data_IF_763510927971
#
_entry.id   IF_763510927971
#
_cell.length_a   1.000
_cell.length_b   1.000
_cell.length_c   1.000
_cell.angle_alpha   90.00
_cell.angle_beta   90.00
_cell.angle_gamma   90.00
#
_symmetry.space_group_name_H-M   'P 1'
#
loop_
_entity.id
_entity.type
_entity.pdbx_description
1 polymer ?
#
# COMPACT_ATOMS: atom_id res chain seq x y z
N UNK A 1 46.63 -28.73 -3.59
CA UNK A 1 45.63 -29.97 -3.06
C UNK A 1 44.57 -29.36 -4.03
N UNK A 2 44.25 -30.07 -4.89
CA UNK A 2 43.73 -29.92 -6.43
C UNK A 2 41.87 -30.47 -6.18
N UNK A 3 40.80 -29.89 -6.38
CA UNK A 3 39.79 -30.73 -6.16
C UNK A 3 38.85 -29.92 -7.63
N UNK A 4 38.52 -30.74 -8.07
CA UNK A 4 37.72 -30.66 -9.36
C UNK A 4 36.48 -30.09 -9.80
N UNK A 5 36.31 -29.32 -10.75
CA UNK A 5 34.92 -29.17 -11.47
C UNK A 5 34.18 -30.21 -11.83
N UNK A 6 32.76 -29.94 -11.03
CA UNK A 6 31.89 -31.16 -11.96
C UNK A 6 31.04 -30.62 -12.66
N UNK A 7 30.76 -30.50 -14.26
CA UNK A 7 29.66 -30.22 -14.90
C UNK A 7 28.30 -31.24 -14.45
N UNK A 8 27.41 -30.47 -14.43
CA UNK A 8 25.98 -31.18 -14.55
C UNK A 8 25.19 -30.57 -15.85
N UNK A 9 25.23 -31.21 -16.43
CA UNK A 9 23.90 -31.34 -17.79
C UNK A 9 22.62 -31.07 -17.34
N UNK A 10 21.65 -30.32 -17.65
CA UNK A 10 20.66 -30.19 -17.30
C UNK A 10 20.06 -30.60 -18.99
N UNK A 11 19.12 -31.77 -18.34
CA UNK A 11 18.22 -32.68 -19.58
C UNK A 11 17.03 -32.17 -19.33
N UNK A 12 16.81 -31.59 -20.65
CA UNK A 12 15.05 -31.11 -20.78
C UNK A 12 14.04 -31.93 -21.42
N UNK A 13 13.43 -32.61 -20.41
CA UNK A 13 11.86 -33.37 -21.08
C UNK A 13 11.28 -32.60 -20.51
N UNK A 14 10.18 -31.93 -21.09
CA UNK A 14 9.19 -31.22 -21.15
C UNK A 14 7.86 -32.26 -20.85
N UNK A 15 7.16 -32.34 -19.54
CA UNK A 15 6.13 -32.98 -19.10
C UNK A 15 4.87 -32.19 -19.54
N UNK A 16 3.45 -31.84 -20.50
CA UNK A 16 2.65 -31.77 -20.87
C UNK A 16 1.91 -32.62 -19.66
N UNK A 17 0.93 -31.50 -18.52
CA UNK A 17 0.61 -31.09 -17.89
C UNK A 17 -0.76 -30.66 -18.34
N UNK A 18 -2.34 -31.49 -18.17
CA UNK A 18 -2.94 -31.24 -18.77
C UNK A 18 -4.14 -31.25 -17.36
N UNK A 19 -3.99 -29.61 -17.17
CA UNK A 19 -4.93 -28.99 -16.00
C UNK A 19 -6.81 -29.14 -16.58
N UNK A 20 -7.43 -29.57 -15.90
CA UNK A 20 -9.20 -29.64 -16.61
C UNK A 20 -9.66 -27.88 -16.66
N UNK A 21 -10.36 -27.73 -17.83
CA UNK A 21 -11.16 -26.90 -18.01
C UNK A 21 -12.37 -26.64 -16.72
N UNK A 22 -12.29 -25.97 -15.88
CA UNK A 22 -13.26 -25.08 -15.41
C UNK A 22 -14.16 -24.38 -15.97
N UNK A 23 -15.21 -24.79 -16.41
CA UNK A 23 -16.70 -23.81 -17.25
C UNK A 23 -17.31 -22.77 -15.88
N UNK A 24 -17.68 -21.73 -16.20
CA UNK A 24 -17.85 -20.35 -15.26
C UNK A 24 -17.90 -19.62 -15.66
N UNK A 25 -19.06 -18.92 -15.57
CA UNK A 25 -19.55 -17.87 -16.49
C UNK A 25 -18.41 -16.64 -16.10
N UNK A 26 -17.81 -15.82 -16.87
CA UNK A 26 -17.57 -14.67 -17.18
C UNK A 26 -16.73 -14.13 -18.37
N UNK A 27 -17.99 -13.52 -19.18
CA UNK A 27 -18.06 -12.89 -20.17
C UNK A 27 -18.62 -11.72 -20.43
N UNK A 28 -18.07 -10.88 -19.56
CA UNK A 28 -18.52 -9.65 -19.58
C UNK A 28 -17.48 -9.20 -20.75
N UNK A 29 -18.14 -8.93 -21.98
CA UNK A 29 -17.84 -8.72 -23.19
C UNK A 29 -16.99 -7.15 -23.27
N UNK A 30 -15.96 -6.59 -24.35
CA UNK A 30 -15.82 -5.62 -24.12
C UNK A 30 -16.06 -4.14 -24.55
N UNK A 31 -17.55 -4.19 -25.29
CA UNK A 31 -18.49 -3.73 -24.90
C UNK A 31 -19.30 -3.12 -23.85
N UNK A 32 -19.53 -4.10 -23.03
CA UNK A 32 -19.70 -4.01 -21.00
C UNK A 32 -18.42 -2.89 -20.79
N UNK A 33 -17.35 -3.51 -20.62
CA UNK A 33 -16.07 -2.18 -20.39
C UNK A 33 -15.83 -0.91 -21.12
N UNK A 34 -16.45 -0.84 -22.37
CA UNK A 34 -15.82 0.06 -22.93
C UNK A 34 -17.38 1.48 -22.92
N UNK A 35 -18.78 0.67 -22.78
CA UNK A 35 -19.69 1.75 -22.28
C UNK A 35 -19.61 2.15 -21.15
N UNK A 36 -18.86 1.63 -19.92
CA UNK A 36 -18.87 1.90 -18.78
C UNK A 36 -17.60 2.87 -18.47
N UNK A 37 -16.58 2.74 -19.42
CA UNK A 37 -15.45 3.98 -19.44
C UNK A 37 -16.01 5.02 -20.14
N UNK A 38 -16.94 5.45 -20.75
CA UNK A 38 -17.75 6.52 -20.97
C UNK A 38 -18.92 7.25 -19.72
N UNK A 39 -19.48 6.41 -19.02
CA UNK A 39 -20.18 6.76 -17.90
C UNK A 39 -19.48 7.42 -17.07
N UNK A 40 -17.97 6.94 -16.44
CA UNK A 40 -17.48 6.50 -15.24
C UNK A 40 -16.56 8.01 -15.49
N UNK A 41 -16.17 8.51 -16.93
CA UNK A 41 -15.47 9.61 -17.28
C UNK A 41 -16.06 10.57 -16.79
N UNK A 42 -17.45 10.61 -16.72
CA UNK A 42 -18.61 11.74 -16.16
C UNK A 42 -18.23 11.78 -14.89
N UNK A 43 -18.58 10.85 -14.14
CA UNK A 43 -18.58 10.77 -12.17
C UNK A 43 -17.46 10.97 -11.64
N UNK A 44 -15.65 10.53 -12.56
CA UNK A 44 -14.45 11.24 -11.67
C UNK A 44 -14.39 12.20 -12.59
N UNK A 45 -14.43 12.91 -13.31
CA UNK A 45 -13.31 13.98 -13.92
C UNK A 45 -14.24 15.25 -14.13
N UNK A 46 -15.93 15.31 -13.78
CA UNK A 46 -16.49 16.76 -13.87
C UNK A 46 -17.42 16.45 -12.47
N UNK A 47 -17.74 17.93 -11.52
CA UNK A 47 -18.87 17.80 -10.69
C UNK A 47 -20.00 17.78 -11.52
N UNK A 48 -21.13 16.49 -10.39
CA UNK A 48 -22.32 16.44 -11.30
C UNK A 48 -23.59 17.41 -11.26
N UNK A 49 -23.63 17.66 -12.57
CA UNK A 49 -25.09 17.87 -13.18
C UNK A 49 -26.41 17.00 -12.80
N UNK A 50 -26.86 17.29 -10.78
CA UNK A 50 -27.85 16.38 -11.29
C UNK A 50 -28.72 16.25 -12.68
N UNK A 51 -28.95 14.99 -13.18
CA UNK A 51 -30.54 14.21 -13.79
C UNK A 51 -30.69 12.46 -13.64
N UNK A 52 -31.42 12.83 -12.40
CA UNK A 52 -31.18 11.64 -11.55
C UNK A 52 -32.91 10.64 -12.50
N UNK A 53 -32.71 11.09 -13.97
CA UNK A 53 -34.06 10.47 -14.30
C UNK A 53 -33.90 9.69 -15.79
N UNK A 54 -33.85 8.43 -15.43
CA UNK A 54 -33.71 7.35 -16.96
C UNK A 54 -33.32 6.05 -16.26
N UNK A 55 -33.85 5.56 -15.40
CA UNK A 55 -33.91 4.12 -15.24
C UNK A 55 -35.27 3.18 -14.87
N UNK A 56 -36.09 3.24 -15.86
CA UNK A 56 -37.52 1.95 -15.54
C UNK A 56 -37.62 1.96 -17.23
N UNK A 57 -37.67 0.19 -16.96
CA UNK A 57 -38.25 -0.30 -17.71
C UNK A 57 -39.06 -1.41 -17.08
N UNK A 58 -40.23 -1.30 -17.34
CA UNK A 58 -41.34 -1.69 -16.72
C UNK A 58 -41.53 -3.33 -16.91
N UNK A 59 -41.98 -4.25 -15.84
CA UNK A 59 -42.71 -5.09 -15.66
C UNK A 59 -43.90 -4.67 -15.24
N UNK A 60 -45.03 -5.32 -15.97
CA UNK A 60 -46.20 -4.97 -15.98
C UNK A 60 -46.83 -5.67 -14.81
N UNK A 61 -47.17 -5.28 -13.26
CA UNK A 61 -47.76 -5.84 -12.76
C UNK A 61 -49.22 -7.10 -12.54
N UNK A 62 -48.93 -8.57 -12.15
CA UNK A 62 -50.02 -9.05 -11.90
C UNK A 62 -50.74 -8.96 -10.46
N UNK A 63 -52.15 -8.63 -10.37
CA UNK A 63 -52.86 -8.13 -9.60
C UNK A 63 -53.07 -9.37 -8.23
N UNK A 64 -52.86 -8.88 -7.18
CA UNK A 64 -53.63 -9.21 -5.70
C UNK A 64 -52.77 -9.59 -4.52
N UNK A 65 -52.46 -8.98 -4.07
CA UNK A 65 -52.69 -8.73 -2.25
C UNK A 65 -52.34 -7.48 -2.14
N UNK A 66 -53.61 -7.04 -1.10
CA UNK A 66 -53.60 -5.62 -0.85
C UNK A 66 -53.46 -6.01 0.91
N UNK A 67 -52.41 -6.64 1.44
CA UNK A 67 -51.10 -6.36 2.37
C UNK A 67 -50.49 -5.29 2.40
N UNK A 68 -50.36 -4.89 3.83
CA UNK A 68 -49.94 -3.68 4.75
C UNK A 68 -48.88 -3.39 3.22
N UNK A 69 -48.82 -2.23 2.58
CA UNK A 69 -47.80 -2.04 1.66
C UNK A 69 -46.79 -1.03 2.48
N UNK A 70 -46.71 -0.66 3.91
CA UNK A 70 -46.08 -0.09 4.31
C UNK A 70 -44.54 -0.99 4.59
N UNK A 71 -43.80 -0.05 3.61
CA UNK A 71 -42.35 -0.85 3.38
C UNK A 71 -42.16 -0.65 4.69
N UNK A 72 -41.14 -2.26 5.04
CA UNK A 72 -40.63 -2.71 6.79
C UNK A 72 -39.51 -1.66 6.40
N UNK A 73 -39.83 0.01 7.05
CA UNK A 73 -38.69 0.67 8.10
C UNK A 73 -37.58 0.25 8.75
N UNK A 74 -36.83 -0.27 8.58
CA UNK A 74 -35.09 -0.33 9.26
C UNK A 74 -34.99 0.71 9.91
N UNK A 75 -34.31 1.02 11.08
CA UNK A 75 -33.82 1.50 12.36
C UNK A 75 -32.58 2.71 11.62
N UNK A 76 -32.08 3.05 12.62
CA UNK A 76 -30.86 3.62 12.23
C UNK A 76 -29.35 2.42 12.23
N UNK A 77 -29.80 1.52 13.20
CA UNK A 77 -28.81 0.64 13.66
C UNK A 77 -27.71 0.07 12.48
N UNK A 78 -29.05 -1.17 12.02
CA UNK A 78 -28.12 -1.60 10.28
C UNK A 78 -27.91 -0.96 9.46
N UNK A 79 -28.02 0.21 8.97
CA UNK A 79 -27.50 1.29 8.43
C UNK A 79 -26.06 1.48 8.61
N UNK A 80 -25.89 2.23 10.41
CA UNK A 80 -24.56 2.81 10.67
C UNK A 80 -23.94 1.12 10.98
N UNK A 81 -23.91 0.07 11.05
CA UNK A 81 -23.29 -0.66 10.98
C UNK A 81 -22.93 -1.25 9.84
N UNK A 82 -23.92 -1.45 8.76
CA UNK A 82 -22.92 -1.58 7.40
C UNK A 82 -21.99 -0.43 7.23
N UNK A 83 -21.92 0.99 7.26
CA UNK A 83 -21.65 1.78 6.87
C UNK A 83 -20.08 1.60 7.33
N UNK A 84 -20.28 1.62 9.28
CA UNK A 84 -19.18 1.11 9.88
C UNK A 84 -18.16 0.16 9.13
N UNK A 85 -18.60 -0.99 8.67
CA UNK A 85 -17.86 -2.07 7.89
C UNK A 85 -17.30 -2.01 7.13
N UNK A 86 -17.95 -1.00 6.11
CA UNK A 86 -17.47 -0.84 5.12
C UNK A 86 -16.48 0.80 4.63
N UNK A 87 -16.27 0.97 5.93
CA UNK A 87 -15.45 2.50 6.23
C UNK A 87 -16.25 3.38 5.55
N UNK A 88 -17.80 3.84 5.42
CA UNK A 88 -18.26 4.99 4.91
C UNK A 88 -19.08 6.01 6.14
N UNK A 89 -19.07 6.72 5.67
CA UNK A 89 -19.82 8.07 6.47
C UNK A 89 -21.11 8.17 5.73
N UNK A 90 -22.35 8.17 7.32
CA UNK A 90 -23.70 8.40 6.79
C UNK A 90 -24.03 9.92 7.23
N UNK A 91 -25.07 10.58 6.72
CA UNK A 91 -25.66 11.41 6.75
C UNK A 91 -27.43 11.22 6.65
N UNK A 92 -28.30 11.39 8.02
CA UNK A 92 -29.99 11.82 7.50
C UNK A 92 -29.78 13.31 6.75
N UNK A 93 -30.61 12.96 5.14
CA UNK A 93 -31.00 13.96 4.44
C UNK A 93 -32.12 15.07 5.29
N UNK A 94 -32.77 15.64 4.98
CA UNK A 94 -34.13 16.44 4.86
C UNK A 94 -35.40 15.90 4.74
N UNK A 95 -35.51 14.82 3.67
CA UNK A 95 -36.11 14.45 3.49
C UNK A 95 -36.42 12.83 3.72
N UNK A 96 -35.50 12.28 4.96
CA UNK A 96 -35.24 11.35 5.51
C UNK A 96 -34.98 10.17 5.37
N UNK A 97 -34.17 10.30 4.00
CA UNK A 97 -33.33 9.54 3.71
C UNK A 97 -32.01 8.90 4.30
N UNK A 98 -31.36 7.89 4.05
CA UNK A 98 -29.85 8.09 4.45
C UNK A 98 -29.04 8.09 3.26
N UNK A 99 -27.73 9.61 3.49
CA UNK A 99 -26.71 9.37 2.46
C UNK A 99 -25.81 8.68 2.74
N UNK A 100 -24.72 7.73 2.11
CA UNK A 100 -23.85 7.41 1.96
C UNK A 100 -22.65 7.84 1.26
N UNK A 101 -21.73 8.24 1.99
CA UNK A 101 -20.44 9.20 1.49
C UNK A 101 -19.21 8.33 2.12
N UNK A 102 -17.76 8.78 1.64
CA UNK A 102 -16.49 8.19 1.94
C UNK A 102 -15.79 9.81 1.17
N UNK A 103 -14.74 10.00 1.91
CA UNK A 103 -13.99 11.19 1.90
C UNK A 103 -12.62 10.92 1.01
N UNK A 104 -12.31 11.28 -0.29
CA UNK A 104 -11.39 10.94 -0.94
C UNK A 104 -10.71 11.67 -1.44
N UNK A 105 -9.62 12.18 -1.01
CA UNK A 105 -8.08 13.45 -1.59
C UNK A 105 -8.90 14.67 -1.65
N UNK A 106 -9.24 14.63 -0.23
CA UNK A 106 -10.22 15.90 -0.14
C UNK A 106 -11.42 16.15 -0.33
N UNK A 107 -12.32 15.58 -0.76
CA UNK A 107 -13.35 14.89 -1.48
C UNK A 107 -14.02 14.76 -1.07
N UNK A 108 -15.72 14.97 -0.89
CA UNK A 108 -16.65 13.80 -0.67
C UNK A 108 -16.56 13.40 -2.17
N UNK A 109 -16.66 11.86 -1.73
CA UNK A 109 -17.41 11.21 -3.06
C UNK A 109 -18.77 10.06 -2.44
N UNK A 110 -20.49 10.73 -2.93
CA UNK A 110 -21.36 10.36 -2.77
C UNK A 110 -21.55 9.00 -3.23
N UNK A 111 -21.85 8.33 -2.67
CA UNK A 111 -22.45 6.37 -2.74
C UNK A 111 -23.55 6.31 -3.11
N UNK A 112 -24.79 6.89 -2.72
CA UNK A 112 -26.24 6.95 -2.69
C UNK A 112 -27.16 7.41 -1.85
N UNK A 113 -28.15 7.41 -2.02
CA UNK A 113 -29.02 7.79 -0.76
C UNK A 113 -30.00 7.23 -0.69
N UNK A 114 -30.85 6.22 -0.08
CA UNK A 114 -31.77 5.51 0.28
C UNK A 114 -32.56 5.56 1.00
N UNK A 115 -33.66 5.29 0.78
CA UNK A 115 -34.69 5.14 2.04
C UNK A 115 -34.54 4.10 2.77
N UNK A 116 -35.19 4.48 4.10
CA UNK A 116 -34.75 3.65 5.30
C UNK A 116 -35.43 2.16 5.79
N UNK A 117 -35.40 1.77 4.22
CA UNK A 117 -36.11 0.70 4.40
C UNK A 117 -35.29 -0.37 3.89
N UNK A 118 -35.71 -1.98 4.51
CA UNK A 118 -35.02 -3.17 3.65
C UNK A 118 -34.43 -3.00 2.09
N UNK A 119 -35.61 -2.58 1.40
CA UNK A 119 -35.17 -2.33 -0.10
C UNK A 119 -33.87 -1.12 -0.69
N UNK A 120 -34.38 -0.29 0.02
CA UNK A 120 -32.89 0.73 0.55
C UNK A 120 -31.78 0.48 1.11
N UNK A 121 -31.65 -0.63 1.96
CA UNK A 121 -30.76 -1.29 1.94
C UNK A 121 -30.03 -2.37 0.94
N UNK A 122 -30.99 -3.09 0.98
CA UNK A 122 -30.41 -3.77 -0.59
C UNK A 122 -29.98 -3.46 -1.47
N UNK A 123 -30.44 -1.95 -1.96
CA UNK A 123 -30.11 -0.89 -2.85
C UNK A 123 -28.63 -0.33 -2.64
N UNK A 124 -28.02 0.23 -1.61
CA UNK A 124 -26.63 0.93 -1.23
C UNK A 124 -25.23 -0.84 -0.76
N UNK A 125 -25.96 -1.83 -0.53
CA UNK A 125 -25.45 -2.75 -0.55
C UNK A 125 -24.76 -3.41 -2.23
N UNK A 126 -26.03 -3.14 -2.79
CA UNK A 126 -25.35 -3.75 -4.23
C UNK A 126 -24.98 -2.55 -4.86
N UNK A 127 -25.36 -1.37 -4.97
CA UNK A 127 -24.41 -0.17 -5.72
C UNK A 127 -22.84 -0.06 -5.02
N UNK A 128 -22.55 -0.13 -3.66
CA UNK A 128 -21.45 -0.64 -3.53
C UNK A 128 -20.86 -1.73 -3.45
N UNK A 129 -21.15 -2.54 -3.65
CA UNK A 129 -20.71 -3.69 -4.08
C UNK A 129 -19.80 -3.68 -6.24
N UNK A 130 -21.23 -3.18 -7.06
CA UNK A 130 -20.73 -2.92 -7.90
C UNK A 130 -19.83 -1.76 -8.15
N UNK A 131 -19.73 -0.47 -7.71
CA UNK A 131 -18.71 0.12 -7.25
C UNK A 131 -17.11 -0.36 -6.97
N UNK A 132 -17.03 -1.35 -6.31
CA UNK A 132 -16.15 -1.77 -5.75
C UNK A 132 -15.53 -2.86 -6.91
N UNK A 133 -15.83 -3.58 -7.48
CA UNK A 133 -15.72 -4.61 -8.35
C UNK A 133 -15.36 -4.01 -9.65
N UNK A 134 -15.89 -2.55 -10.14
CA UNK A 134 -15.73 -1.72 -11.07
C UNK A 134 -14.20 -1.19 -10.77
N UNK A 135 -13.84 -0.68 -9.79
CA UNK A 135 -13.04 -0.05 -9.40
C UNK A 135 -11.51 -0.92 -9.21
N UNK A 136 -11.60 -1.91 -8.95
CA UNK A 136 -10.80 -3.45 -8.71
C UNK A 136 -10.42 -3.66 -10.55
N UNK A 137 -11.58 -3.79 -11.09
CA UNK A 137 -11.10 -4.37 -12.76
C UNK A 137 -10.50 -2.83 -13.00
N UNK A 138 -10.49 -1.30 -12.87
CA UNK A 138 -10.25 -0.32 -13.14
C UNK A 138 -8.52 -0.65 -12.83
N UNK A 139 -8.19 -1.10 -11.45
CA UNK A 139 -6.69 -1.39 -11.26
C UNK A 139 -6.13 -1.92 -12.03
N UNK A 140 -6.79 -3.32 -12.05
CA UNK A 140 -5.98 -4.54 -13.08
C UNK A 140 -5.57 -3.86 -14.01
N UNK A 141 -6.49 -3.40 -14.79
CA UNK A 141 -6.41 -3.33 -15.85
C UNK A 141 -5.27 -1.87 -16.04
N UNK A 142 -5.31 -0.87 -15.34
CA UNK A 142 -4.87 0.19 -15.67
C UNK A 142 -3.46 0.07 -14.79
N UNK A 143 -2.70 -0.54 -14.11
CA UNK A 143 -1.86 -1.07 -13.02
C UNK A 143 -1.27 -2.78 -13.23
N UNK A 144 -1.63 -3.28 -13.80
CA UNK A 144 -1.17 -5.09 -13.94
C UNK A 144 -1.18 -5.45 -12.42
N UNK A 145 -1.74 -5.06 -11.68
CA UNK A 145 -1.81 -5.87 -10.49
C UNK A 145 -2.85 -6.93 -9.97
N UNK A 146 -3.07 -7.28 -9.18
CA UNK A 146 -4.20 -8.28 -8.87
C UNK A 146 -4.50 -8.30 -7.28
N UNK A 147 -5.60 -8.76 -7.32
CA UNK A 147 -6.83 -8.52 -5.78
C UNK A 147 -7.07 -10.13 -5.49
N UNK A 148 -6.39 -10.55 -4.47
CA UNK A 148 -7.25 -12.18 -4.06
C UNK A 148 -8.67 -12.04 -3.83
N UNK A 149 -9.32 -12.97 -4.23
CA UNK A 149 -10.56 -13.52 -3.77
C UNK A 149 -11.02 -14.58 -3.28
N UNK A 150 -11.67 -14.49 -2.17
CA UNK A 150 -12.50 -15.80 -1.60
C UNK A 150 -12.08 -17.33 -2.00
N UNK A 151 -11.57 -18.15 -1.79
CA UNK A 151 -10.96 -18.90 -2.30
C UNK A 151 -10.00 -19.22 -3.04
N UNK A 152 -9.27 -18.55 -3.30
CA UNK A 152 -7.79 -18.13 -3.80
C UNK A 152 -6.96 -18.75 -2.99
N UNK A 153 -5.41 -19.20 -3.48
CA UNK A 153 -4.50 -20.08 -2.77
C UNK A 153 -4.23 -18.92 -1.65
N UNK A 154 -4.20 -19.04 -0.42
CA UNK A 154 -4.12 -18.47 1.14
C UNK A 154 -2.94 -18.25 1.42
N UNK A 155 -2.28 -17.04 1.23
CA UNK A 155 -0.90 -16.59 2.04
C UNK A 155 -0.79 -17.42 3.04
N UNK A 156 0.28 -17.68 3.82
CA UNK A 156 0.68 -18.61 5.13
C UNK A 156 0.65 -17.44 6.31
N UNK A 157 0.94 -17.38 7.41
CA UNK A 157 1.63 -16.86 8.75
C UNK A 157 2.96 -17.13 8.45
N UNK A 158 3.78 -16.12 8.77
CA UNK A 158 5.21 -15.56 9.05
C UNK A 158 5.49 -16.98 10.05
N UNK A 159 6.59 -17.91 9.96
CA UNK A 159 6.82 -18.94 10.61
C UNK A 159 8.51 -18.43 10.61
N UNK A 160 8.63 -18.99 12.40
CA UNK A 160 10.57 -18.75 12.19
C UNK A 160 11.11 -19.35 11.32
N UNK A 161 12.33 -19.32 10.63
CA UNK A 161 13.22 -20.56 10.18
C UNK A 161 13.72 -21.62 10.19
N UNK A 162 12.81 -22.65 9.70
CA UNK A 162 12.91 -23.69 10.47
C UNK A 162 11.88 -24.54 11.16
N UNK A 163 10.48 -23.57 11.67
CA UNK A 163 9.53 -23.97 12.44
C UNK A 163 8.47 -24.87 11.50
N UNK A 164 7.09 -24.86 12.09
CA UNK A 164 6.30 -25.58 11.03
C UNK A 164 5.99 -24.47 9.95
N UNK A 165 5.54 -25.00 8.74
CA UNK A 165 4.40 -23.78 8.13
C UNK A 165 3.44 -23.33 8.87
N UNK A 166 3.27 -21.71 9.11
CA UNK A 166 2.61 -20.98 9.46
C UNK A 166 0.76 -21.33 8.81
N UNK A 167 0.27 -20.86 9.77
CA UNK A 167 -1.48 -20.72 9.48
C UNK A 167 -2.30 -20.35 8.13
N UNK A 168 -2.68 -21.48 7.41
CA UNK A 168 -3.19 -20.37 5.98
C UNK A 168 -3.75 -19.74 6.54
N UNK A 169 -4.09 -18.25 6.09
CA UNK A 169 -5.12 -17.19 6.36
C UNK A 169 -5.98 -16.85 5.39
N UNK A 170 -7.27 -17.26 5.79
CA UNK A 170 -8.56 -16.87 5.03
C UNK A 170 -8.46 -15.18 4.39
N UNK A 171 -8.79 -15.31 3.06
CA UNK A 171 -8.92 -14.02 2.41
C UNK A 171 -10.58 -13.32 2.23
N UNK A 172 -10.79 -12.03 2.05
CA UNK A 172 -11.85 -11.59 1.53
C UNK A 172 -11.07 -10.62 0.34
N UNK A 173 -12.43 -9.83 -0.34
CA UNK A 173 -12.44 -9.42 -1.30
C UNK A 173 -11.99 -7.55 -0.37
N UNK A 174 -11.39 -6.71 -0.91
CA UNK A 174 -11.02 -5.71 -0.67
C UNK A 174 -12.30 -4.99 -0.71
N UNK A 175 -12.34 -3.47 0.02
CA UNK A 175 -13.45 -2.20 0.24
C UNK A 175 -13.16 -1.42 -0.86
N UNK A 176 -14.21 -1.17 -1.12
CA UNK A 176 -14.05 0.45 -2.00
C UNK A 176 -12.94 1.27 -1.71
N UNK A 177 -13.19 1.78 -0.32
CA UNK A 177 -12.39 2.63 0.19
C UNK A 177 -10.88 2.10 0.42
N UNK A 178 -10.56 0.96 0.68
CA UNK A 178 -9.21 0.06 0.40
C UNK A 178 -8.84 0.25 -0.96
N UNK A 179 -9.22 -0.13 -2.26
CA UNK A 179 -8.99 0.23 -3.43
C UNK A 179 -8.60 1.74 -4.07
N UNK A 180 -9.34 2.65 -3.64
CA UNK A 180 -9.32 3.75 -3.62
C UNK A 180 -8.12 4.67 -2.87
N UNK A 181 -7.41 4.01 -2.11
CA UNK A 181 -6.33 4.05 -1.10
C UNK A 181 -4.72 3.70 -1.77
N UNK A 182 -5.02 2.68 -2.39
CA UNK A 182 -4.64 1.33 -3.08
C UNK A 182 -4.22 2.40 -4.68
N UNK A 183 -5.07 2.79 -5.31
CA UNK A 183 -5.28 4.11 -6.79
C UNK A 183 -4.22 4.79 -6.47
N UNK A 184 -4.37 5.77 -5.38
CA UNK A 184 -3.66 6.91 -4.94
C UNK A 184 -2.02 6.90 -4.74
N UNK A 185 -2.22 5.44 -3.72
CA UNK A 185 -0.67 5.02 -3.74
C UNK A 185 -0.24 4.61 -5.11
N UNK A 186 -0.96 3.47 -6.50
CA UNK A 186 0.04 3.00 -7.51
C UNK A 186 -0.51 4.29 -8.53
N UNK A 187 -0.50 4.99 -8.25
CA UNK A 187 -0.23 5.95 -9.57
C UNK A 187 0.76 7.13 -8.50
N UNK A 188 1.58 7.51 -7.41
CA UNK A 188 2.52 7.73 -6.66
C UNK A 188 3.81 6.82 -7.05
N UNK A 189 3.60 5.67 -6.54
CA UNK A 189 4.91 4.67 -6.09
C UNK A 189 5.09 4.07 -7.69
N UNK A 190 4.57 4.46 -8.95
CA UNK A 190 4.76 4.08 -10.55
C UNK A 190 5.96 4.56 -10.75
N UNK A 191 7.11 3.19 -10.70
CA UNK A 191 6.57 1.96 -11.53
C UNK A 191 6.72 0.26 -10.36
N UNK A 192 6.78 1.10 -8.80
CA UNK A 192 6.98 -0.16 -7.97
C UNK A 192 6.27 -1.16 -8.08
N UNK A 193 4.72 -0.93 -8.29
CA UNK A 193 3.76 -1.99 -8.70
C UNK A 193 4.14 -3.06 -10.08
N UNK A 194 5.31 -2.34 -10.63
CA UNK A 194 4.98 -3.19 -12.14
C UNK A 194 6.36 -4.19 -12.28
N UNK A 195 5.55 -5.46 -12.53
CA UNK A 195 6.52 -6.88 -12.93
C UNK A 195 7.96 -6.17 -13.61
N UNK A 196 8.90 -6.49 -13.12
CA UNK A 196 10.22 -6.22 -13.96
C UNK A 196 10.08 -7.60 -14.56
N UNK A 197 12.12 -7.14 -15.54
CA UNK A 197 11.73 -8.67 -15.73
C UNK A 197 11.10 -9.84 -15.79
N UNK A 198 10.20 -10.11 -14.47
CA UNK A 198 9.59 -11.81 -14.05
C UNK A 198 8.35 -11.51 -14.53
N UNK A 199 7.55 -10.25 -15.26
CA UNK A 199 6.03 -10.63 -15.45
C UNK A 199 5.09 -10.79 -14.55
N UNK A 200 5.19 -11.19 -13.70
CA UNK A 200 4.67 -11.63 -12.09
C UNK A 200 3.78 -9.99 -11.36
N UNK A 201 2.26 -9.73 -11.55
CA UNK A 201 1.83 -8.82 -11.28
C UNK A 201 2.01 -8.71 -9.26
N UNK A 202 1.93 -7.95 -9.02
CA UNK A 202 1.77 -7.38 -7.59
C UNK A 202 0.45 -8.29 -7.23
N UNK A 203 0.37 -8.87 -6.15
CA UNK A 203 -0.83 -9.31 -5.44
C UNK A 203 -1.42 -8.41 -4.32
N UNK A 204 -2.50 -7.95 -4.27
CA UNK A 204 -2.56 -7.43 -2.79
C UNK A 204 -3.62 -8.76 -2.09
N UNK A 205 -3.36 -9.26 -0.91
CA UNK A 205 -4.46 -9.99 -0.12
C UNK A 205 -4.78 -9.45 0.74
N UNK A 206 -6.28 -9.26 1.05
CA UNK A 206 -7.16 -9.08 1.92
C UNK A 206 -7.30 -9.98 3.35
N UNK A 207 -7.01 -9.90 4.38
CA UNK A 207 -7.53 -11.15 5.33
C UNK A 207 -8.57 -11.20 6.24
N UNK A 208 -9.44 -11.84 6.33
CA UNK A 208 -10.33 -11.98 7.38
C UNK A 208 -9.62 -12.08 8.74
N UNK A 209 -8.84 -12.95 9.20
CA UNK A 209 -8.16 -13.06 10.60
C UNK A 209 -6.67 -12.31 10.35
N UNK A 210 -6.22 -12.28 11.65
CA UNK A 210 -5.13 -11.35 11.60
C UNK A 210 -3.89 -12.81 11.11
N UNK A 211 -2.72 -11.72 10.42
CA UNK A 211 -1.70 -12.41 9.91
C UNK A 211 -0.55 -13.12 11.36
N UNK A 212 -0.67 -11.98 11.90
CA UNK A 212 0.69 -12.59 12.86
C UNK A 212 -0.32 -12.93 14.26
N UNK A 213 0.86 -13.70 15.33
CA UNK A 213 0.38 -13.02 16.95
C UNK A 213 -0.10 -11.63 16.78
N UNK A 214 -1.21 -11.57 18.16
CA UNK A 214 -1.86 -10.54 18.24
C UNK A 214 -0.94 -9.36 19.03
N UNK A 215 0.25 -9.64 18.95
CA UNK A 215 1.92 -8.56 19.46
C UNK A 215 2.07 -7.83 18.52
N UNK A 216 2.05 -8.60 17.22
CA UNK A 216 3.10 -7.81 16.04
C UNK A 216 1.63 -7.13 14.91
N UNK A 217 1.46 -5.85 15.83
CA UNK A 217 0.71 -4.50 15.06
C UNK A 217 1.05 -4.03 13.79
N UNK A 218 1.42 -5.28 12.61
CA UNK A 218 1.07 -4.90 11.46
C UNK A 218 -0.13 -4.25 10.35
N UNK A 219 0.16 -3.26 9.95
CA UNK A 219 -1.31 -2.93 8.96
C UNK A 219 -1.06 -3.57 8.00
N UNK A 220 0.30 -3.95 7.19
CA UNK A 220 -0.02 -4.81 5.92
C UNK A 220 1.86 -5.06 6.07
N UNK A 221 1.52 -5.76 4.78
CA UNK A 221 3.30 -6.47 5.09
C UNK A 221 3.88 -7.00 3.79
N UNK A 222 4.59 -6.42 3.04
CA UNK A 222 5.13 -7.27 2.05
C UNK A 222 5.88 -7.91 1.88
N UNK A 223 5.62 -9.33 1.42
CA UNK A 223 5.95 -10.57 1.51
C UNK A 223 5.50 -11.32 -0.38
N UNK A 224 6.18 -12.06 -0.51
CA UNK A 224 6.30 -13.56 -0.99
C UNK A 224 5.04 -14.28 -1.26
N UNK A 225 4.35 -14.17 -2.30
CA UNK A 225 2.34 -15.36 -2.26
C UNK A 225 3.09 -16.58 -1.93
N UNK A 226 1.83 -17.33 -1.71
CA UNK A 226 2.60 -19.25 -1.75
C UNK A 226 2.72 -19.63 -3.43
N UNK A 227 2.88 -19.17 -4.30
CA UNK A 227 3.80 -19.15 -5.82
C UNK A 227 5.12 -18.30 -5.56
N UNK A 228 5.40 -17.73 -4.82
CA UNK A 228 7.01 -16.71 -4.87
C UNK A 228 6.57 -15.79 -6.04
N UNK A 229 5.51 -14.75 -5.88
CA UNK A 229 4.72 -14.26 -6.70
C UNK A 229 5.04 -12.60 -5.36
N UNK A 230 5.12 -11.21 -5.97
CA UNK A 230 5.44 -10.28 -5.26
C UNK A 230 4.31 -9.98 -4.64
N UNK A 231 3.46 -9.70 -3.09
CA UNK A 231 2.81 -9.45 -2.69
C UNK A 231 2.25 -8.39 -1.71
N UNK A 232 1.29 -7.68 -1.19
CA UNK A 232 0.94 -6.72 -0.26
C UNK A 232 -0.13 -7.89 0.60
N UNK A 233 0.30 -8.06 1.68
CA UNK A 233 -0.54 -8.80 3.17
C UNK A 233 -1.17 -7.61 3.89
N UNK A 234 -2.46 -7.16 3.80
CA UNK A 234 -3.46 -6.62 4.81
C UNK A 234 -4.27 -7.14 6.11
N UNK A 235 -3.71 -6.36 7.13
CA UNK A 235 -4.23 -7.09 8.35
C UNK A 235 -5.86 -6.94 8.30
N UNK A 236 -6.92 -8.04 8.89
CA UNK A 236 -8.10 -7.79 8.80
C UNK A 236 -8.27 -6.45 9.77
N UNK A 237 -9.28 -5.35 9.33
CA UNK A 237 -9.48 -4.22 9.76
C UNK A 237 -8.55 -3.11 10.23
N UNK A 238 -7.20 -3.44 9.93
CA UNK A 238 -6.34 -2.37 9.98
C UNK A 238 -6.28 -1.02 9.40
N UNK A 239 -7.60 -1.13 8.29
CA UNK A 239 -6.71 0.68 7.24
C UNK A 239 -8.88 0.97 7.57
N UNK A 240 -9.31 0.04 8.76
CA UNK A 240 -11.00 0.54 8.71
C UNK A 240 -11.17 2.27 9.08
N UNK A 241 -10.19 2.40 10.16
CA UNK A 241 -9.89 3.94 10.58
C UNK A 241 -9.05 4.82 10.00
N UNK A 242 -8.54 4.14 9.03
CA UNK A 242 -7.47 4.85 8.64
C UNK A 242 -7.99 6.33 6.91
N UNK A 243 -7.18 6.88 7.02
CA UNK A 243 -7.70 8.24 6.00
C UNK A 243 -7.64 7.43 4.67
N UNK A 244 -8.26 7.69 3.70
CA UNK A 244 -7.76 7.08 2.39
C UNK A 244 -6.70 7.62 1.99
N UNK A 245 -6.25 9.00 1.48
CA UNK A 245 -5.34 9.43 1.18
C UNK A 245 -4.56 10.48 2.36
N UNK A 246 -3.24 10.97 2.24
CA UNK A 246 -2.86 11.78 2.67
C UNK A 246 -3.77 13.42 2.94
N UNK A 247 -4.49 13.76 2.02
CA UNK A 247 -5.19 14.78 2.22
C UNK A 247 -6.41 14.80 3.11
N UNK A 248 -6.66 13.64 2.99
CA UNK A 248 -8.16 13.07 4.21
C UNK A 248 -7.97 13.34 5.63
N UNK A 249 -6.28 13.14 5.97
CA UNK A 249 -5.84 13.49 7.06
C UNK A 249 -6.67 14.68 7.81
N UNK A 250 -7.59 14.20 8.82
CA UNK A 250 -7.41 15.54 9.82
C UNK A 250 -5.84 15.75 10.61
N UNK A 251 -5.87 16.78 10.66
CA UNK A 251 -4.36 17.55 11.20
C UNK A 251 -4.15 17.35 12.35
N UNK A 252 -5.54 16.43 13.41
CA UNK A 252 -5.02 16.27 15.09
C UNK A 252 -4.50 15.24 15.20
N UNK A 253 -5.05 14.18 14.26
CA UNK A 253 -3.57 13.01 14.56
C UNK A 253 -2.55 12.98 14.58
N UNK A 254 -2.10 12.91 16.02
CA UNK A 254 -0.67 12.61 16.15
C UNK A 254 0.12 11.38 15.83
N UNK A 255 0.66 11.25 14.69
CA UNK A 255 1.56 9.87 14.64
C UNK A 255 1.66 10.04 12.71
N UNK A 256 2.95 9.66 12.41
CA UNK A 256 3.26 9.37 11.20
C UNK A 256 2.44 8.98 10.39
N UNK A 257 2.57 9.62 8.90
CA UNK A 257 1.74 9.75 7.89
C UNK A 257 1.11 7.58 8.00
N UNK A 258 -0.57 7.47 7.94
CA UNK A 258 -1.03 6.47 8.11
C UNK A 258 -2.51 6.88 7.32
N UNK A 259 -2.64 7.04 5.74
CA UNK A 259 -2.96 7.25 5.28
C UNK A 259 -3.20 5.57 4.16
N UNK A 260 -4.30 5.23 3.67
CA UNK A 260 -4.44 4.12 2.93
C UNK A 260 -3.00 3.91 2.30
N UNK A 261 -3.07 5.23 1.14
CA UNK A 261 -2.04 5.81 0.35
C UNK A 261 -0.38 5.46 1.06
N UNK A 262 -0.63 5.84 2.23
CA UNK A 262 1.03 6.28 2.62
C UNK A 262 1.01 4.59 3.29
N UNK A 263 0.60 3.85 3.46
CA UNK A 263 1.01 2.08 4.03
C UNK A 263 1.38 1.59 2.59
N UNK A 264 0.58 1.50 1.68
CA UNK A 264 0.72 1.07 0.12
C UNK A 264 1.78 1.32 -0.67
N UNK A 265 2.12 3.12 -0.33
CA UNK A 265 3.68 3.27 -0.65
C UNK A 265 4.46 2.42 -0.45
N UNK A 266 4.76 2.60 0.93
CA UNK A 266 5.55 1.90 2.17
C UNK A 266 5.76 0.92 1.87
N UNK A 267 4.75 -0.65 1.52
CA UNK A 267 4.92 -1.89 0.95
C UNK A 267 5.10 -2.04 -0.33
N UNK A 268 4.77 -1.15 -0.84
CA UNK A 268 5.73 -0.86 -2.50
C UNK A 268 7.05 -0.28 -2.83
N UNK A 269 7.41 0.30 -1.33
CA UNK A 269 8.87 0.75 -1.09
C UNK A 269 9.66 -0.49 -0.89
N UNK A 270 8.98 -1.52 -0.23
CA UNK A 270 10.07 -3.19 -0.37
C UNK A 270 9.85 -3.79 -1.25
N UNK A 271 9.69 -3.45 -2.19
CA UNK A 271 9.26 -4.24 -3.67
C UNK A 271 10.39 -3.19 -4.91
N UNK A 272 10.06 -1.71 -4.38
CA UNK A 272 11.80 -1.52 -4.68
C UNK A 272 12.73 -2.00 -4.36
N UNK A 273 12.95 -2.07 -3.60
CA UNK A 273 14.06 -2.57 -2.46
C UNK A 273 14.49 -3.98 -3.37
N UNK A 274 13.55 -4.87 -3.46
CA UNK A 274 13.95 -6.17 -4.16
C UNK A 274 14.04 -5.97 -5.46
N UNK A 275 13.06 -4.60 -6.34
CA UNK A 275 14.06 -4.99 -7.80
C UNK A 275 15.01 -4.19 -8.41
N UNK A 276 15.65 -2.89 -6.90
CA UNK A 276 16.80 -2.30 -7.59
C UNK A 276 17.64 -3.20 -7.33
N UNK A 277 18.16 -3.66 -6.49
CA UNK A 277 19.40 -4.75 -5.87
C UNK A 277 19.54 -5.62 -6.46
N UNK A 278 20.93 -5.83 -7.41
CA UNK A 278 21.37 -6.77 -7.87
C UNK A 278 21.63 -7.71 -7.36
N UNK A 279 22.30 -7.57 -6.14
CA UNK A 279 22.69 -8.60 -5.06
C UNK A 279 22.85 -8.37 -3.53
N UNK A 280 23.19 -9.23 -2.82
CA UNK A 280 22.74 -8.43 -1.46
C UNK A 280 23.51 -7.67 -1.06
N UNK A 281 25.41 -8.02 -1.83
CA UNK A 281 26.32 -6.89 -1.24
C UNK A 281 26.24 -5.75 -1.94
N UNK A 282 25.26 -4.93 -3.29
CA UNK A 282 24.69 -4.08 -3.56
C UNK A 282 24.14 -3.27 -2.57
N UNK A 283 22.89 -4.16 -1.84
CA UNK A 283 21.76 -3.82 -1.27
C UNK A 283 22.55 -3.47 0.33
N UNK A 284 23.86 -4.46 0.98
CA UNK A 284 24.46 -4.12 2.09
C UNK A 284 25.09 -2.64 1.81
N UNK A 285 25.67 -2.25 0.73
CA UNK A 285 26.75 -1.09 0.90
C UNK A 285 25.72 0.10 0.34
N UNK A 286 24.29 -0.30 0.16
CA UNK A 286 23.46 0.59 0.14
C UNK A 286 23.07 1.12 1.64
N UNK A 287 22.85 0.25 2.68
CA UNK A 287 22.82 0.61 4.41
C UNK A 287 23.42 1.04 4.78
N UNK A 288 24.72 0.85 4.76
CA UNK A 288 25.98 1.35 4.92
C UNK A 288 26.14 2.50 4.77
N UNK A 289 25.48 2.91 3.38
CA UNK A 289 25.36 4.83 3.13
C UNK A 289 24.71 5.14 4.19
N UNK A 290 23.30 4.57 4.18
CA UNK A 290 22.38 5.24 5.15
C UNK A 290 22.79 4.73 6.62
N UNK A 291 23.79 4.67 6.93
CA UNK A 291 24.42 4.57 8.34
C UNK A 291 23.55 3.25 9.06
N UNK A 292 23.85 2.51 8.22
CA UNK A 292 23.37 0.64 9.60
C UNK A 292 24.77 0.34 9.21
N UNK A 293 25.16 -0.95 9.88
CA UNK A 293 25.94 -1.98 9.99
C UNK A 293 25.64 -3.66 9.72
N UNK A 294 26.00 -3.89 10.00
CA UNK A 294 25.78 -5.33 10.18
C UNK A 294 26.32 -5.69 11.98
N UNK A 295 25.24 -6.03 12.52
CA UNK A 295 26.01 -6.35 14.44
C UNK A 295 27.02 -6.72 14.34
N UNK A 296 28.22 -6.92 14.66
CA UNK A 296 29.40 -7.49 14.95
C UNK A 296 29.44 -8.89 15.63
N UNK A 297 29.75 -9.97 14.71
CA UNK A 297 29.44 -11.31 14.73
C UNK A 297 28.31 -11.82 14.44
N UNK A 298 27.01 -11.35 14.19
CA UNK A 298 25.95 -12.12 13.42
C UNK A 298 26.54 -12.36 12.45
N UNK A 299 25.38 -13.90 11.85
CA UNK A 299 26.17 -14.20 10.33
C UNK A 299 25.47 -13.67 9.10
N UNK A 300 25.27 -13.30 8.42
CA UNK A 300 25.01 -13.16 7.30
C UNK A 300 23.57 -13.32 7.00
N UNK A 301 23.20 -14.74 7.48
CA UNK A 301 21.96 -15.40 7.14
C UNK A 301 20.82 -15.00 8.87
N UNK A 302 21.20 -14.18 9.56
CA UNK A 302 20.77 -13.84 10.74
C UNK A 302 20.20 -12.42 10.21
N UNK A 303 20.60 -11.66 9.50
CA UNK A 303 20.27 -10.28 9.48
C UNK A 303 20.22 -9.34 9.88
N UNK A 304 20.70 -9.04 11.37
CA UNK A 304 20.79 -8.56 11.95
C UNK A 304 21.82 -7.33 11.68
N UNK A 305 20.86 -5.84 11.99
CA UNK A 305 21.85 -4.64 11.09
C UNK A 305 21.28 -3.73 12.85
N UNK A 306 22.80 -2.98 12.64
CA UNK A 306 22.79 -1.62 14.15
C UNK A 306 22.95 -0.65 13.01
N UNK A 307 21.63 0.46 13.34
CA UNK A 307 22.33 1.98 13.20
C UNK A 307 23.53 2.68 14.02
N UNK A 308 24.73 3.21 13.04
CA UNK A 308 25.49 3.79 13.55
C UNK A 308 25.10 5.28 14.06
N UNK A 309 25.59 5.48 15.35
CA UNK A 309 25.54 6.64 15.80
C UNK A 309 26.79 7.66 15.76
N UNK A 310 26.77 9.01 15.73
CA UNK A 310 27.74 10.21 16.29
C UNK A 310 28.44 9.99 16.72
N UNK A 311 27.61 8.93 18.12
CA UNK A 311 28.68 8.86 19.32
C UNK A 311 29.48 7.80 19.03
N UNK A 312 29.89 7.68 18.09
CA UNK A 312 30.56 6.17 17.74
C UNK A 312 29.80 4.62 18.26
N UNK A 313 28.60 4.43 19.00
CA UNK A 313 28.07 3.69 19.39
C UNK A 313 27.56 3.01 18.07
N UNK A 314 26.56 1.69 18.24
CA UNK A 314 25.88 1.24 17.44
C UNK A 314 24.42 0.59 18.20
N UNK A 315 23.30 0.67 17.42
CA UNK A 315 21.98 0.90 18.19
C UNK A 315 21.28 0.05 17.16
N UNK A 316 20.85 -1.38 17.75
CA UNK A 316 19.67 -2.22 17.44
C UNK A 316 18.20 -2.26 18.02
N UNK A 317 17.23 -2.37 17.51
CA UNK A 317 16.05 -2.57 18.33
C UNK A 317 15.90 -3.96 19.46
N UNK A 318 15.95 -4.02 19.99
CA UNK A 318 15.65 -4.86 21.26
C UNK A 318 14.14 -5.70 20.96
N UNK A 319 14.50 -6.89 21.36
CA UNK A 319 13.52 -7.96 21.95
C UNK A 319 12.33 -7.96 20.30
N UNK A 320 11.82 -9.00 20.62
CA UNK A 320 10.47 -9.10 19.55
C UNK A 320 9.69 -8.63 19.28
N UNK A 321 9.34 -7.26 19.98
CA UNK A 321 8.78 -6.46 19.94
C UNK A 321 9.37 -5.14 18.98
N UNK A 322 9.48 -4.84 17.42
CA UNK A 322 9.76 -3.75 16.72
C UNK A 322 10.28 -2.38 17.32
N UNK A 323 9.17 -2.10 18.47
CA UNK A 323 8.57 -0.14 18.48
C UNK A 323 9.02 -0.18 20.15
N UNK A 324 9.21 -0.79 21.14
CA UNK A 324 9.24 -0.53 22.13
C UNK A 324 11.07 -0.66 23.27
N UNK A 325 11.81 -1.47 22.32
CA UNK A 325 13.17 -1.13 23.20
C UNK A 325 14.52 -1.21 22.08
N UNK A 326 14.82 0.12 22.05
CA UNK A 326 16.15 0.07 21.41
C UNK A 326 17.28 -0.20 22.33
N UNK A 327 18.52 -0.94 21.94
CA UNK A 327 19.56 -0.95 22.62
C UNK A 327 20.84 -0.75 22.04
N UNK A 328 21.74 -0.40 23.15
CA UNK A 328 23.36 -0.07 22.88
C UNK A 328 23.75 -1.45 22.21
N UNK A 329 24.81 -1.34 21.41
CA UNK A 329 25.58 -2.59 20.81
C UNK A 329 26.97 -1.97 20.68
N UNK A 330 27.91 -2.79 21.90
CA UNK A 330 29.25 -2.57 21.44
C UNK A 330 29.89 -3.05 20.04
N UNK A 331 31.49 -2.89 20.27
CA UNK A 331 31.96 -3.77 19.37
C UNK A 331 32.28 -4.73 18.76
N UNK A 332 32.10 -5.82 19.82
CA UNK A 332 31.66 -6.97 19.91
C UNK A 332 30.48 -7.40 19.92
N UNK A 333 29.68 -6.80 19.30
CA UNK A 333 27.83 -6.93 19.08
C UNK A 333 27.06 -7.88 20.32
N UNK A 334 27.89 -7.13 22.03
CA UNK A 334 27.23 -7.24 23.20
C UNK A 334 25.85 -6.02 23.35
N UNK A 335 25.19 -6.48 23.85
CA UNK A 335 24.16 -5.45 24.47
C UNK A 335 24.31 -4.67 25.56
N UNK A 336 24.66 -3.43 25.74
CA UNK A 336 24.93 -2.51 26.92
C UNK A 336 24.25 -1.66 27.35
N UNK A 337 23.26 -1.62 27.05
CA UNK A 337 22.02 -0.73 27.55
C UNK A 337 20.83 -0.77 26.84
N UNK A 338 19.67 0.02 27.40
CA UNK A 338 18.23 0.28 26.72
C UNK A 338 18.77 1.92 26.10
N UNK A 339 18.07 2.13 25.20
CA UNK A 339 17.88 3.50 24.63
C UNK A 339 16.92 3.71 24.02
N UNK A 340 16.03 4.60 23.98
CA UNK A 340 14.58 5.37 23.37
C UNK A 340 14.79 5.92 21.92
N UNK A 341 14.03 5.01 21.46
CA UNK A 341 13.79 5.45 19.55
C UNK A 341 14.17 6.48 19.13
N UNK A 342 13.79 7.23 20.02
CA UNK A 342 13.77 9.06 19.75
C UNK A 342 15.06 9.82 20.08
N UNK A 343 16.05 8.59 21.08
CA UNK A 343 17.66 9.43 21.18
C UNK A 343 18.47 8.42 20.10
N UNK A 344 18.00 7.41 19.69
CA UNK A 344 18.47 6.66 18.18
C UNK A 344 18.42 7.71 17.46
N UNK A 345 17.29 8.09 16.68
CA UNK A 345 16.67 8.81 15.84
C UNK A 345 17.90 10.33 15.85
N UNK A 346 18.15 11.01 17.18
CA UNK A 346 19.17 12.28 17.53
C UNK A 346 20.37 11.77 17.15
N UNK A 347 20.89 10.14 17.32
CA UNK A 347 22.30 10.18 17.34
C UNK A 347 22.67 9.18 16.22
N UNK A 348 21.72 9.00 15.44
CA UNK A 348 22.20 8.48 14.16
C UNK A 348 23.03 8.99 13.17
N UNK A 349 23.78 8.45 12.87
CA UNK A 349 24.60 9.42 11.42
C UNK A 349 23.74 9.59 10.52
N UNK A 350 22.95 8.81 9.96
CA UNK A 350 21.89 9.31 9.04
C UNK A 350 20.52 9.43 9.84
N UNK A 351 20.27 10.51 9.97
CA UNK A 351 18.26 10.86 10.25
C UNK A 351 17.73 9.92 9.98
N UNK A 352 16.92 9.17 10.70
CA UNK A 352 15.90 8.51 9.87
C UNK A 352 14.22 8.89 9.59
N UNK A 353 13.57 8.68 8.53
CA UNK A 353 12.39 9.78 7.68
C UNK A 353 11.36 10.26 8.60
N UNK A 354 11.46 8.85 9.45
CA UNK A 354 10.11 8.65 10.77
C UNK A 354 10.50 8.17 12.27
N UNK A 355 9.79 7.88 13.17
CA UNK A 355 10.28 7.15 13.57
C UNK A 355 9.96 5.62 13.87
N UNK A 356 9.72 4.84 12.25
CA UNK A 356 9.80 3.71 12.16
C UNK A 356 10.92 3.13 11.19
N UNK A 357 11.89 3.20 12.05
CA UNK A 357 12.84 2.62 11.41
C UNK A 357 13.93 1.36 11.85
N UNK A 358 12.95 0.18 12.37
CA UNK A 358 13.43 -0.83 13.23
C UNK A 358 14.62 -1.61 12.79
N UNK A 359 14.82 -1.24 10.97
CA UNK A 359 16.08 -2.33 10.27
C UNK A 359 15.98 -0.70 9.18
N UNK A 360 17.10 -1.52 8.43
CA UNK A 360 17.41 -0.58 7.06
C UNK A 360 15.94 -0.37 5.88
N UNK A 361 15.72 -1.52 5.68
CA UNK A 361 14.78 -2.04 5.23
C UNK A 361 13.80 -1.12 5.26
N UNK A 362 13.13 -1.28 6.61
CA UNK A 362 12.25 0.23 7.25
C UNK A 362 12.38 1.59 6.97
N UNK A 363 13.46 1.52 7.27
CA UNK A 363 13.91 2.85 6.74
C UNK A 363 14.52 3.86 5.27
N UNK A 364 14.36 2.42 4.17
CA UNK A 364 14.18 2.81 3.09
C UNK A 364 12.96 3.15 2.37
N UNK A 365 11.74 2.09 2.97
CA UNK A 365 10.44 2.13 2.58
C UNK A 365 10.05 3.14 3.13
N UNK A 366 10.14 3.67 4.51
CA UNK A 366 9.56 5.39 4.57
C UNK A 366 10.25 5.75 3.89
N UNK A 367 11.59 6.49 3.84
CA UNK A 367 12.26 7.17 2.76
C UNK A 367 11.85 7.50 1.43
N UNK A 368 11.39 6.40 0.88
CA UNK A 368 11.15 6.47 -0.57
C UNK A 368 9.42 6.41 -0.40
N UNK A 369 8.40 6.17 0.69
CA UNK A 369 7.19 7.06 1.21
C UNK A 369 7.27 7.83 0.81
N UNK A 370 8.24 8.79 1.89
CA UNK A 370 8.34 10.37 2.02
C UNK A 370 8.42 11.23 0.93
N UNK A 371 9.11 10.09 -0.17
CA UNK A 371 10.02 11.52 -1.53
C UNK A 371 8.89 11.15 -2.14
N UNK A 372 7.79 10.03 -2.41
CA UNK A 372 6.48 9.73 -3.40
C UNK A 372 5.03 10.07 -2.97
N UNK A 373 5.35 10.50 -1.47
CA UNK A 373 3.87 11.13 -1.17
C UNK A 373 4.30 12.73 -1.65
N UNK A 374 4.92 13.48 -2.00
CA UNK A 374 5.44 14.35 -2.11
C UNK A 374 5.66 16.05 -1.65
N UNK A 375 5.32 16.84 -2.01
CA UNK A 375 5.13 18.34 -1.58
C UNK A 375 6.11 18.14 0.14
N UNK A 376 5.26 17.98 0.91
CA UNK A 376 5.30 18.07 2.28
C UNK A 376 6.33 17.02 3.07
N UNK A 377 6.11 16.25 2.84
CA UNK A 377 6.60 15.10 3.35
C UNK A 377 8.32 15.44 2.36
N UNK A 378 8.09 15.35 1.29
CA UNK A 378 9.65 15.47 0.74
C UNK A 378 10.20 17.11 1.19
N UNK A 379 9.29 18.08 1.51
CA UNK A 379 10.55 18.95 2.41
C UNK A 379 10.84 18.39 4.19
N UNK A 380 10.23 17.52 4.38
CA UNK A 380 10.67 17.04 5.35
C UNK A 380 11.54 15.97 5.57
N UNK A 381 11.28 15.18 4.49
CA UNK A 381 12.49 14.72 4.57
C UNK A 381 13.90 15.06 4.29
N UNK A 382 13.68 16.23 2.95
CA UNK A 382 14.99 17.07 2.72
C UNK A 382 15.79 17.78 3.97
N UNK A 383 14.56 18.34 4.69
CA UNK A 383 15.01 19.32 6.65
C UNK A 383 15.49 18.34 7.70
N UNK A 384 15.05 16.78 7.20
CA UNK A 384 15.47 15.67 8.43
C UNK A 384 17.11 15.10 8.10
N UNK A 385 17.35 14.91 6.74
CA UNK A 385 18.58 14.55 6.20
C UNK A 385 18.72 14.28 4.52
N UNK A 386 19.52 15.47 4.38
CA UNK A 386 19.93 15.53 3.03
C UNK A 386 20.35 14.31 2.05
N UNK A 387 21.00 13.77 3.11
CA UNK A 387 22.09 12.48 2.20
C UNK A 387 20.83 11.47 2.14
N UNK A 388 20.11 11.19 3.47
CA UNK A 388 18.95 10.59 2.63
C UNK A 388 17.98 10.29 1.89
N UNK A 389 17.53 11.75 1.89
CA UNK A 389 16.73 12.11 0.43
C UNK A 389 17.74 12.35 -0.42
N UNK A 390 19.14 12.47 -1.31
CA UNK A 390 19.49 12.23 -1.99
C UNK A 390 19.83 10.14 -2.63
N UNK A 391 19.50 9.61 -1.68
CA UNK A 391 19.90 8.52 -1.43
C UNK A 391 18.74 7.48 -2.00
N UNK A 392 17.40 8.37 -1.53
CA UNK A 392 16.19 7.92 -1.60
C UNK A 392 15.85 8.53 -3.44
N UNK A 393 15.54 9.73 -3.78
CA UNK A 393 16.35 9.64 -4.90
C UNK A 393 16.66 9.24 -5.99
N UNK A 394 17.69 8.64 -5.24
CA UNK A 394 18.81 7.64 -6.33
C UNK A 394 18.12 6.24 -6.87
N UNK A 395 17.50 5.54 -5.43
CA UNK A 395 17.14 4.31 -5.53
C UNK A 395 15.56 4.78 -6.20
N UNK A 396 14.61 5.42 -6.10
CA UNK A 396 13.41 5.67 -7.31
C UNK A 396 13.79 6.17 -8.77
N UNK A 397 14.78 7.15 -9.04
CA UNK A 397 15.07 7.14 -10.14
C UNK A 397 15.79 5.77 -10.91
N UNK A 398 16.73 4.93 -10.01
CA UNK A 398 17.21 3.81 -10.75
C UNK A 398 16.20 2.72 -10.96
N UNK A 399 14.83 2.98 -10.14
CA UNK A 399 13.66 2.17 -10.28
C UNK A 399 13.34 2.50 -11.65
N UNK A 400 12.86 3.76 -11.69
CA UNK A 400 12.19 4.60 -13.21
C UNK A 400 12.93 4.35 -14.71
N UNK A 401 14.01 4.25 -14.40
CA UNK A 401 15.44 3.61 -15.84
C UNK A 401 15.04 2.49 -16.12
N UNK A 402 15.17 1.64 -14.95
CA UNK A 402 15.00 0.11 -15.52
C UNK A 402 13.83 -0.19 -15.53
N UNK A 403 12.63 0.55 -15.55
CA UNK A 403 10.87 0.37 -16.18
C UNK A 403 10.95 1.12 -17.52
N UNK A 404 11.63 2.47 -17.69
CA UNK A 404 11.07 3.22 -18.62
C UNK A 404 12.37 3.24 -19.59
N UNK A 405 13.47 2.75 -19.57
CA UNK A 405 14.92 2.88 -20.23
C UNK A 405 15.28 4.19 -19.27
N UNK A 406 16.68 4.29 -19.23
CA UNK A 406 17.68 5.29 -18.97
C UNK A 406 17.31 6.96 -19.23
N UNK A 407 17.40 7.40 -18.01
CA UNK A 407 17.17 9.03 -18.27
C UNK A 407 15.86 9.49 -19.65
N UNK A 408 14.90 8.97 -19.67
CA UNK A 408 13.91 9.14 -20.75
C UNK A 408 12.45 9.67 -19.41
N UNK A 409 12.19 9.24 -18.24
CA UNK A 409 11.57 9.67 -17.12
C UNK A 409 12.27 10.21 -16.30
N UNK A 410 11.50 11.19 -15.02
CA UNK A 410 12.26 11.67 -13.40
C UNK A 410 10.64 11.81 -13.34
N UNK A 411 10.85 11.74 -11.50
CA UNK A 411 9.50 11.81 -11.16
C UNK A 411 9.68 13.91 -10.23
N UNK A 412 8.99 14.14 -11.06
CA UNK A 412 8.66 16.09 -10.38
C UNK A 412 8.55 15.63 -9.08
N UNK A 413 8.50 17.08 -8.50
CA UNK A 413 7.96 17.70 -7.04
C UNK A 413 7.29 17.26 -6.46
N UNK A 414 5.64 17.78 -7.25
CA UNK A 414 4.74 16.79 -7.24
C UNK A 414 4.07 15.76 -7.38
N UNK A 415 5.29 14.31 -6.99
CA UNK A 415 4.94 12.92 -7.52
C UNK A 415 5.13 12.61 -8.74
N UNK A 416 4.72 13.21 -9.85
CA UNK A 416 4.42 12.75 -11.14
C UNK A 416 5.38 12.28 -11.45
N UNK A 417 5.17 10.85 -12.72
CA UNK A 417 6.27 10.66 -13.59
C UNK A 417 5.61 11.37 -14.73
N UNK A 418 7.20 12.61 -14.87
CA UNK A 418 7.09 13.29 -16.32
C UNK A 418 8.09 12.60 -17.32
N UNK A 419 7.96 12.69 -18.58
CA UNK A 419 9.76 12.94 -19.78
C UNK A 419 10.56 13.87 -18.94
N UNK A 420 12.11 13.20 -18.96
CA UNK A 420 12.86 13.94 -18.35
C UNK A 420 13.45 15.27 -19.41
N UNK A 421 13.56 16.59 -19.13
CA UNK A 421 13.96 17.52 -20.12
C UNK A 421 14.78 18.86 -18.57
N UNK A 422 15.46 19.19 -19.68
CA UNK A 422 16.49 20.12 -18.89
C UNK A 422 15.11 20.95 -18.32
N UNK A 423 13.81 21.39 -18.64
CA UNK A 423 13.01 22.00 -17.82
C UNK A 423 12.24 21.63 -16.59
N UNK A 424 12.19 20.36 -16.69
CA UNK A 424 11.77 19.51 -15.75
C UNK A 424 12.83 19.04 -14.57
N UNK A 425 14.05 18.91 -14.68
CA UNK A 425 15.21 19.05 -14.05
C UNK A 425 15.38 20.45 -13.69
N UNK A 426 15.25 21.12 -14.38
CA UNK A 426 15.30 22.87 -13.42
C UNK A 426 14.22 23.26 -12.37
N UNK A 427 12.90 22.75 -13.38
CA UNK A 427 12.17 23.27 -12.31
C UNK A 427 11.67 22.39 -10.79
N UNK A 428 12.57 21.20 -11.30
CA UNK A 428 12.67 20.41 -9.49
C UNK A 428 13.76 21.15 -8.59
N UNK A 429 14.78 21.28 -9.21
CA UNK A 429 15.97 21.78 -8.75
C UNK A 429 15.55 23.14 -7.67
N UNK A 430 14.66 23.87 -8.70
CA UNK A 430 14.39 24.94 -8.14
C UNK A 430 13.46 24.65 -6.51
N UNK A 431 12.69 23.57 -7.09
CA UNK A 431 11.69 23.59 -6.03
C UNK A 431 12.86 22.85 -4.80
N UNK A 432 13.49 21.98 -5.08
CA UNK A 432 14.38 21.37 -3.96
C UNK A 432 15.27 22.82 -2.99
N UNK A 433 15.47 23.33 -3.93
CA UNK A 433 16.34 24.19 -3.04
C UNK A 433 15.55 25.53 -2.29
N UNK A 434 14.32 25.80 -2.47
CA UNK A 434 13.19 26.61 -2.07
C UNK A 434 12.51 26.15 -0.70
N UNK A 435 12.48 24.40 -1.02
CA UNK A 435 12.27 23.59 -0.31
C UNK A 435 13.71 23.44 1.35
N UNK A 436 14.59 23.62 0.90
CA UNK A 436 15.79 23.84 1.57
C UNK A 436 15.93 24.96 2.31
N UNK A 437 15.43 25.97 1.77
CA UNK A 437 15.93 27.41 2.10
C UNK A 437 14.63 27.48 3.38
N UNK A 438 13.70 26.95 3.15
CA UNK A 438 12.66 26.74 4.73
C UNK A 438 12.76 26.85 5.41
N UNK A 439 12.66 27.74 7.15
CA UNK A 439 13.27 27.21 8.26
C UNK A 439 12.04 26.12 8.19
N UNK A 440 12.55 25.05 9.28
CA UNK A 440 11.60 24.22 9.72
C UNK A 440 10.53 25.26 10.82
N UNK A 441 9.47 25.14 10.31
CA UNK A 441 8.46 25.60 10.57
C UNK A 441 8.17 25.04 11.80
N UNK A 442 8.47 26.45 13.33
CA UNK A 442 8.53 26.52 14.87
C UNK A 442 6.79 25.91 15.03
N UNK A 443 5.98 24.51 14.80
CA UNK A 443 5.00 23.95 15.49
C UNK A 443 5.07 25.06 16.56
#
# INVERSE_FOLDING_TARGET
>A
MAIAKADTAHDTTAARDKSPTAVGDNDLSAATANRFRDELGSIFGKPPVQDSTKFAKAETPTKNDAGDKTPDKLGDKPFNDFARTNGLDTRNTPDGKVEFSLKNNGEKLTIGTVDKTREGFKEIDRTLKEMTSLKQLELENKFGVKFAQPGDPKPRQASDPGSKPGKELEVRSPKLKELLGIEAALDKATPSHATGDSGKAVKFYFLKNQSFEPSAKGVAAFEPDVHGNPAVIVDPNSLDKTPITERDRDTKRDGPHRSIESVMIHELGHHSEEKVFKNPAEKADFYKGMGWSPVPGSKPEENQWMMNGRDGRGYAPGGPTPHSNWQRIDDKGRVTGEVSPDRVERLAQVKPATNYFTGPHEMLAEGLTMLRLGDSHRTQLMQTDNKLYGMMKGIDQKEIDMTHGAGKFMRSYDEKLQPRSAEAEKALLEREEAARARKPGTK
#
